data_IF_484353803559
#
_entry.id   IF_484353803559
#
_cell.length_a   1.000
_cell.length_b   1.000
_cell.length_c   1.000
_cell.angle_alpha   90.00
_cell.angle_beta   90.00
_cell.angle_gamma   90.00
#
_symmetry.space_group_name_H-M   'P 1'
#
loop_
_entity.id
_entity.type
_entity.pdbx_description
1 polymer ?
#
# COMPACT_ATOMS: atom_id res chain seq x y z
N UNK A 1 -21.97 -0.85 -20.61
CA UNK A 1 -22.70 -0.21 -20.00
C UNK A 1 -23.68 0.35 -21.43
N UNK A 2 -23.49 0.95 -22.37
CA UNK A 2 -23.94 1.18 -23.74
C UNK A 2 -23.08 0.43 -24.97
N UNK A 3 -23.62 -0.42 -25.32
CA UNK A 3 -22.40 -0.89 -26.71
C UNK A 3 -22.99 -0.48 -28.04
N UNK A 4 -23.13 0.67 -28.48
CA UNK A 4 -23.23 1.18 -29.56
C UNK A 4 -22.05 0.75 -30.65
N UNK A 5 -22.85 0.47 -31.31
CA UNK A 5 -22.27 0.15 -33.30
C UNK A 5 -21.98 1.56 -33.89
N UNK A 6 -22.60 2.84 -33.62
CA UNK A 6 -21.95 3.94 -34.32
C UNK A 6 -22.40 4.83 -33.33
N UNK A 7 -21.77 6.12 -33.41
CA UNK A 7 -21.69 7.69 -32.69
C UNK A 7 -23.19 7.55 -32.30
N UNK A 8 -24.35 7.87 -33.31
CA UNK A 8 -25.26 8.20 -33.35
C UNK A 8 -26.23 7.09 -32.46
N UNK A 9 -26.28 5.35 -32.91
CA UNK A 9 -26.68 3.88 -31.66
C UNK A 9 -26.28 4.64 -30.48
N UNK A 10 -24.74 5.05 -30.36
CA UNK A 10 -24.35 5.45 -29.00
C UNK A 10 -25.32 6.21 -28.02
N UNK A 11 -25.65 7.25 -29.23
CA UNK A 11 -26.16 8.50 -28.28
C UNK A 11 -27.54 7.78 -28.18
N UNK A 12 -28.00 7.13 -29.37
CA UNK A 12 -29.66 6.79 -28.78
C UNK A 12 -29.62 5.98 -28.05
N UNK A 13 -28.95 5.31 -27.41
CA UNK A 13 -28.74 4.17 -26.34
C UNK A 13 -28.67 4.66 -24.72
N UNK A 14 -27.93 5.84 -24.72
CA UNK A 14 -27.73 7.23 -23.52
C UNK A 14 -28.84 7.85 -23.05
N UNK A 15 -29.65 8.24 -24.64
CA UNK A 15 -31.06 8.59 -24.53
C UNK A 15 -31.79 7.53 -24.16
N UNK A 16 -31.82 6.56 -24.00
CA UNK A 16 -32.90 5.43 -24.02
C UNK A 16 -32.39 5.16 -22.32
N UNK A 17 -31.39 5.41 -21.90
CA UNK A 17 -31.01 5.52 -19.99
C UNK A 17 -31.41 6.57 -19.58
N UNK A 18 -31.04 7.72 -19.80
CA UNK A 18 -30.77 9.17 -19.54
C UNK A 18 -31.44 9.87 -19.26
N UNK A 19 -32.11 9.79 -20.45
CA UNK A 19 -33.32 10.89 -20.87
C UNK A 19 -32.68 11.86 -22.31
N UNK A 20 -33.77 13.28 -22.31
CA UNK A 20 -33.10 13.75 -23.63
C UNK A 20 -31.59 14.22 -23.36
N UNK A 21 -30.64 14.72 -24.77
CA UNK A 21 -29.97 15.59 -24.49
C UNK A 21 -29.83 17.02 -23.79
N UNK A 22 -29.28 17.21 -23.37
CA UNK A 22 -29.49 19.08 -23.08
C UNK A 22 -29.03 19.70 -24.52
N UNK A 23 -29.56 21.08 -24.22
CA UNK A 23 -29.40 21.88 -24.99
C UNK A 23 -27.94 22.41 -25.66
N UNK A 24 -26.84 22.22 -24.11
CA UNK A 24 -25.51 22.64 -25.01
C UNK A 24 -24.92 21.27 -25.88
N UNK A 25 -25.21 20.09 -25.48
CA UNK A 25 -25.05 19.19 -26.32
C UNK A 25 -25.59 19.26 -27.81
N UNK A 26 -26.77 19.04 -28.07
CA UNK A 26 -27.21 19.48 -29.09
C UNK A 26 -26.81 20.17 -30.03
N UNK A 27 -27.13 21.53 -29.66
CA UNK A 27 -25.56 22.95 -30.28
C UNK A 27 -24.66 22.52 -31.03
N UNK A 28 -23.86 21.30 -30.31
CA UNK A 28 -22.30 21.05 -30.31
C UNK A 28 -22.65 19.88 -31.80
N UNK A 29 -23.44 19.64 -31.64
CA UNK A 29 -23.98 18.35 -32.83
C UNK A 29 -23.78 19.12 -34.38
N UNK A 30 -25.47 19.92 -33.88
CA UNK A 30 -25.56 20.84 -35.04
C UNK A 30 -24.36 21.56 -35.25
N UNK A 31 -23.23 21.97 -35.03
CA UNK A 31 -21.59 23.06 -35.21
C UNK A 31 -21.07 22.02 -36.15
N UNK A 32 -21.21 20.76 -35.44
CA UNK A 32 -20.33 19.73 -36.54
C UNK A 32 -20.53 19.16 -37.47
N UNK A 33 -20.28 19.63 -38.50
CA UNK A 33 -20.40 19.54 -40.07
C UNK A 33 -20.34 17.80 -40.14
N UNK A 34 -20.09 16.52 -39.38
CA UNK A 34 -20.25 15.20 -39.71
C UNK A 34 -21.37 14.66 -38.82
N UNK A 35 -22.38 15.86 -38.33
CA UNK A 35 -23.45 15.44 -37.68
C UNK A 35 -24.48 16.57 -37.70
N UNK A 36 -24.13 17.53 -38.37
CA UNK A 36 -25.22 18.65 -38.97
C UNK A 36 -26.58 17.80 -39.28
N UNK A 37 -26.36 16.89 -40.18
CA UNK A 37 -27.75 16.17 -41.19
C UNK A 37 -27.92 14.92 -40.22
N UNK A 38 -27.60 14.32 -39.33
CA UNK A 38 -27.55 13.63 -38.65
C UNK A 38 -28.63 13.66 -37.38
N UNK A 39 -30.17 13.05 -37.59
CA UNK A 39 -31.06 12.44 -36.67
C UNK A 39 -30.54 11.72 -35.50
N UNK A 40 -30.70 12.10 -34.44
CA UNK A 40 -30.76 11.04 -33.06
C UNK A 40 -32.17 10.48 -33.12
N UNK A 41 -32.66 9.32 -33.20
CA UNK A 41 -33.94 8.87 -32.63
C UNK A 41 -34.24 8.84 -31.68
N UNK A 42 -35.36 9.13 -31.25
CA UNK A 42 -35.94 9.73 -30.04
C UNK A 42 -36.36 7.97 -29.52
N UNK A 43 -36.17 7.61 -28.27
CA UNK A 43 -36.03 6.30 -27.47
C UNK A 43 -38.24 6.10 -27.59
N UNK A 44 -38.59 5.00 -27.85
CA UNK A 44 -40.20 4.61 -27.91
C UNK A 44 -40.35 4.47 -26.17
N UNK A 45 -39.46 4.06 -25.30
CA UNK A 45 -39.29 3.81 -23.72
C UNK A 45 -38.13 4.45 -23.28
N UNK A 46 -38.11 4.58 -22.24
CA UNK A 46 -36.99 4.66 -21.24
C UNK A 46 -36.78 3.74 -20.35
N UNK A 47 -35.44 3.17 -20.53
CA UNK A 47 -35.05 1.92 -19.59
C UNK A 47 -33.73 2.53 -18.45
N UNK A 48 -34.30 3.37 -17.58
CA UNK A 48 -33.35 3.97 -16.48
C UNK A 48 -32.54 2.75 -16.17
N UNK A 49 -31.05 3.53 -15.07
CA UNK A 49 -30.53 2.50 -14.63
C UNK A 49 -30.89 1.50 -13.54
N UNK A 50 -32.07 1.80 -12.94
CA UNK A 50 -32.65 0.98 -11.60
C UNK A 50 -33.33 -0.44 -12.49
N UNK A 51 -34.12 -0.48 -13.82
CA UNK A 51 -34.17 -1.36 -14.52
C UNK A 51 -33.36 -1.98 -15.58
N UNK A 52 -32.13 -1.69 -15.19
CA UNK A 52 -31.18 -1.40 -16.65
C UNK A 52 -30.28 -2.92 -15.14
N UNK A 53 -30.50 -2.40 -14.28
CA UNK A 53 -29.39 -3.18 -13.35
C UNK A 53 -30.29 -3.74 -12.03
N UNK A 54 -31.03 -4.66 -11.69
CA UNK A 54 -32.24 -4.64 -10.82
C UNK A 54 -31.16 -5.43 -9.72
N UNK A 55 -30.48 -5.42 -9.96
CA UNK A 55 -29.58 -6.61 -8.61
C UNK A 55 -28.47 -6.23 -8.27
N UNK A 56 -28.19 -4.74 -8.68
CA UNK A 56 -27.13 -4.14 -7.67
C UNK A 56 -27.44 -3.10 -6.45
N UNK A 57 -26.63 -3.37 -5.78
CA UNK A 57 -27.22 -2.18 -3.99
C UNK A 57 -27.38 -0.87 -4.56
N UNK A 58 -28.14 -0.40 -3.65
CA UNK A 58 -28.52 0.98 -3.93
C UNK A 58 -27.45 2.02 -3.89
N UNK A 59 -26.48 1.78 -2.94
CA UNK A 59 -25.27 2.32 -2.92
C UNK A 59 -24.56 2.61 -4.07
N UNK A 60 -24.44 1.47 -5.19
CA UNK A 60 -23.89 1.22 -5.91
C UNK A 60 -24.76 1.79 -7.58
N UNK A 61 -25.73 1.94 -7.21
CA UNK A 61 -26.47 2.51 -8.35
C UNK A 61 -26.74 4.04 -8.00
N UNK A 62 -26.55 4.53 -6.69
CA UNK A 62 -26.52 5.82 -6.68
C UNK A 62 -25.06 6.57 -7.17
N UNK A 63 -23.90 5.74 -6.79
CA UNK A 63 -22.32 5.90 -7.15
C UNK A 63 -22.70 6.38 -8.32
N UNK A 64 -22.96 5.24 -9.41
CA UNK A 64 -23.25 5.24 -10.90
C UNK A 64 -23.92 6.40 -11.67
N UNK A 65 -25.21 6.68 -10.81
CA UNK A 65 -25.65 7.79 -11.44
C UNK A 65 -25.22 9.18 -10.91
N UNK A 66 -24.29 9.20 -9.97
CA UNK A 66 -23.75 10.49 -10.02
C UNK A 66 -22.48 10.64 -10.72
N UNK A 67 -22.03 9.36 -11.31
CA UNK A 67 -20.83 9.05 -12.43
C UNK A 67 -22.15 9.67 -13.85
N UNK A 68 -23.13 9.06 -14.20
CA UNK A 68 -23.24 9.21 -15.34
C UNK A 68 -24.37 10.64 -15.52
N UNK A 69 -24.12 11.60 -15.22
CA UNK A 69 -25.34 12.53 -15.23
C UNK A 69 -25.50 13.66 -16.94
N UNK A 70 -26.51 13.72 -17.25
CA UNK A 70 -26.50 14.39 -18.93
C UNK A 70 -25.42 15.34 -18.95
N UNK A 71 -25.78 16.45 -17.79
CA UNK A 71 -24.87 17.35 -18.12
C UNK A 71 -23.44 17.60 -16.89
N UNK A 72 -22.32 17.46 -17.87
CA UNK A 72 -21.41 17.16 -17.03
C UNK A 72 -20.54 17.99 -15.95
N UNK A 73 -21.28 19.38 -15.94
CA UNK A 73 -21.04 19.99 -14.41
C UNK A 73 -21.84 19.56 -13.14
N UNK A 74 -22.84 18.91 -13.88
CA UNK A 74 -23.94 18.12 -12.38
C UNK A 74 -22.77 16.78 -11.75
N UNK A 75 -22.02 16.63 -12.87
CA UNK A 75 -21.46 14.84 -12.13
C UNK A 75 -20.46 15.41 -11.16
N UNK A 76 -20.26 14.65 -10.03
CA UNK A 76 -19.21 14.13 -9.23
C UNK A 76 -18.17 14.00 -9.62
N UNK A 77 -17.01 14.74 -8.90
CA UNK A 77 -15.68 14.95 -9.37
C UNK A 77 -14.89 13.69 -8.64
N UNK A 78 -13.87 13.32 -9.37
CA UNK A 78 -13.19 12.04 -9.15
C UNK A 78 -13.01 12.33 -7.31
N UNK A 79 -12.55 13.32 -6.99
CA UNK A 79 -12.54 12.94 -5.28
C UNK A 79 -13.45 13.64 -4.56
N UNK A 80 -15.07 13.69 -4.94
CA UNK A 80 -16.31 13.40 -4.57
C UNK A 80 -16.40 11.87 -4.60
N UNK A 81 -16.34 11.09 -5.65
CA UNK A 81 -16.44 10.22 -5.87
C UNK A 81 -15.46 9.19 -4.94
N UNK A 82 -14.94 9.70 -4.83
CA UNK A 82 -14.05 8.44 -3.70
C UNK A 82 -13.91 8.72 -2.45
N UNK A 83 -15.01 9.61 -2.03
CA UNK A 83 -15.59 10.08 -0.64
C UNK A 83 -17.19 9.30 -0.91
N UNK A 84 -17.52 8.54 -1.81
CA UNK A 84 -18.83 8.24 -1.39
C UNK A 84 -19.08 7.26 -1.14
N UNK A 85 -20.41 6.92 -0.40
CA UNK A 85 -20.79 5.86 0.73
C UNK A 85 -20.36 4.57 0.21
N UNK A 86 -20.86 4.43 -1.15
CA UNK A 86 -20.25 3.16 -1.86
C UNK A 86 -19.06 2.59 -1.78
N UNK A 87 -18.01 3.74 -1.47
CA UNK A 87 -16.72 3.15 -0.82
C UNK A 87 -16.49 2.65 0.82
N UNK A 88 -17.85 2.83 1.20
CA UNK A 88 -18.17 2.69 2.69
C UNK A 88 -17.25 1.35 3.22
N UNK A 89 -16.42 1.05 4.06
CA UNK A 89 -15.64 -0.27 4.91
C UNK A 89 -14.63 -0.35 3.71
N UNK A 90 -14.57 -0.42 2.71
CA UNK A 90 -13.55 -0.64 1.71
C UNK A 90 -12.20 -0.22 2.37
N UNK A 91 -12.09 1.18 2.47
CA UNK A 91 -11.36 2.22 3.49
C UNK A 91 -10.69 1.48 4.61
N UNK A 92 -11.24 1.00 5.38
CA UNK A 92 -11.11 0.29 6.88
C UNK A 92 -10.72 -0.85 6.49
N UNK A 93 -11.15 -1.92 5.56
CA UNK A 93 -10.47 -3.28 5.36
C UNK A 93 -9.13 -2.99 4.56
N UNK A 94 -8.49 -2.16 3.45
CA UNK A 94 -7.16 -1.90 3.04
C UNK A 94 -6.46 -1.06 4.08
N UNK A 95 -7.35 -0.17 5.13
CA UNK A 95 -6.83 0.32 5.97
C UNK A 95 -6.06 -1.30 7.19
N UNK A 96 -6.50 -1.72 7.37
CA UNK A 96 -6.47 -2.89 8.23
C UNK A 96 -5.06 -3.95 7.67
N UNK A 97 -5.83 -4.41 6.66
CA UNK A 97 -4.00 -4.80 5.76
C UNK A 97 -2.95 -4.55 5.94
N UNK A 98 -2.79 -3.03 5.39
CA UNK A 98 -1.56 -2.38 5.56
C UNK A 98 -0.74 -2.24 6.88
N UNK A 99 -2.12 -1.71 7.85
CA UNK A 99 -1.55 -2.13 9.47
C UNK A 99 -1.19 -3.21 9.72
N UNK A 100 -1.40 -4.73 9.29
CA UNK A 100 -1.09 -5.46 9.24
C UNK A 100 0.38 -5.94 8.86
N UNK A 101 0.84 -5.18 7.30
CA UNK A 101 1.94 -5.57 6.31
C UNK A 101 2.59 -4.84 7.41
N UNK A 102 2.61 -3.59 7.84
CA UNK A 102 3.66 -2.68 8.49
C UNK A 102 4.09 -3.94 9.56
N UNK A 103 3.03 -3.81 9.88
CA UNK A 103 3.19 -4.78 11.60
C UNK A 103 4.35 -6.16 11.23
N UNK A 104 3.96 -6.88 10.43
CA UNK A 104 4.77 -7.89 9.83
C UNK A 104 6.20 -7.41 9.71
N UNK A 105 6.11 -6.92 8.72
CA UNK A 105 7.31 -6.14 8.12
C UNK A 105 8.47 -5.36 9.60
N UNK A 106 7.63 -4.86 10.39
CA UNK A 106 8.39 -4.23 11.64
C UNK A 106 8.83 -5.75 12.70
N UNK A 107 7.91 -6.77 12.75
CA UNK A 107 8.46 -8.07 13.77
C UNK A 107 9.46 -8.73 12.78
N UNK A 108 9.68 -8.64 11.36
CA UNK A 108 10.58 -9.35 10.37
C UNK A 108 11.82 -8.79 10.81
N UNK A 109 12.25 -7.20 10.68
CA UNK A 109 13.19 -6.61 10.94
C UNK A 109 13.73 -6.82 12.20
N UNK A 110 12.96 -7.02 13.52
CA UNK A 110 13.56 -6.86 14.53
C UNK A 110 14.04 -8.31 14.52
N UNK A 111 13.70 -9.71 14.35
CA UNK A 111 14.29 -10.70 14.17
C UNK A 111 15.52 -10.45 13.82
N UNK A 112 15.29 -9.95 12.46
CA UNK A 112 16.73 -9.94 11.67
C UNK A 112 18.17 -9.28 12.69
N UNK A 113 17.85 -7.69 13.49
CA UNK A 113 18.97 -7.62 13.97
C UNK A 113 19.01 -7.92 15.43
N UNK A 114 18.19 -9.02 15.98
CA UNK A 114 18.50 -10.03 16.80
C UNK A 114 19.73 -10.67 16.63
N UNK A 115 19.07 -11.65 15.56
CA UNK A 115 20.17 -12.32 14.69
C UNK A 115 21.45 -11.78 14.99
N UNK A 116 21.34 -10.35 13.82
CA UNK A 116 22.80 -9.91 13.72
C UNK A 116 23.59 -9.62 14.76
N UNK A 117 23.02 -9.37 16.09
CA UNK A 117 23.80 -9.09 17.34
C UNK A 117 23.90 -10.24 18.18
N UNK A 118 22.72 -11.46 17.92
CA UNK A 118 23.58 -13.12 17.96
C UNK A 118 25.05 -12.66 17.58
N UNK A 119 25.11 -12.77 16.40
CA UNK A 119 26.42 -13.32 15.24
C UNK A 119 27.31 -12.44 15.62
N UNK A 120 27.17 -11.41 16.30
CA UNK A 120 28.17 -10.36 16.84
C UNK A 120 28.81 -10.94 17.80
N UNK A 121 27.65 -11.47 19.00
CA UNK A 121 28.12 -11.74 20.55
C UNK A 121 28.80 -13.00 20.17
N UNK A 122 28.68 -13.96 19.80
CA UNK A 122 29.25 -14.97 19.40
C UNK A 122 30.64 -15.04 19.06
N UNK A 123 30.88 -14.21 18.23
CA UNK A 123 31.96 -13.79 17.44
C UNK A 123 32.89 -13.29 18.27
N UNK A 124 32.59 -12.32 19.64
CA UNK A 124 33.31 -11.84 20.15
C UNK A 124 33.37 -12.83 20.94
N UNK A 125 33.02 -13.65 21.91
CA UNK A 125 33.24 -14.68 22.86
C UNK A 125 34.01 -15.73 22.70
N UNK A 126 33.88 -16.23 21.14
CA UNK A 126 34.88 -17.22 20.34
C UNK A 126 36.12 -16.70 20.37
N UNK A 127 36.45 -15.20 20.14
CA UNK A 127 37.89 -14.91 20.16
C UNK A 127 38.50 -14.56 21.50
N UNK A 128 38.10 -14.44 22.51
CA UNK A 128 38.09 -14.52 23.74
C UNK A 128 38.64 -15.80 24.46
N UNK A 129 38.67 -16.96 23.85
CA UNK A 129 38.82 -17.92 24.39
C UNK A 129 40.15 -18.69 23.99
N UNK A 130 41.27 -18.04 23.39
CA UNK A 130 42.46 -18.72 23.32
C UNK A 130 43.33 -17.65 24.16
N UNK A 131 43.23 -17.07 24.92
CA UNK A 131 44.49 -16.49 25.95
C UNK A 131 44.76 -16.57 27.49
N UNK A 132 43.92 -17.78 27.86
CA UNK A 132 43.99 -18.53 29.27
C UNK A 132 43.63 -19.81 29.88
N UNK A 133 44.97 -20.26 29.30
CA UNK A 133 45.29 -21.88 29.47
C UNK A 133 47.33 -21.86 29.32
N UNK A 134 47.68 -21.32 30.61
CA UNK A 134 48.50 -21.58 30.84
C UNK A 134 49.25 -21.36 32.61
N UNK A 135 48.84 -22.57 33.19
CA UNK A 135 49.46 -22.79 34.04
C UNK A 135 49.67 -24.36 34.38
N UNK A 136 50.93 -24.70 34.97
CA UNK A 136 52.14 -25.61 34.57
C UNK A 136 51.51 -26.84 35.46
N UNK A 137 52.10 -28.18 34.93
CA UNK A 137 52.75 -29.38 36.03
C UNK A 137 53.75 -29.03 36.90
N UNK A 138 53.34 -29.81 38.01
CA UNK A 138 54.68 -29.82 39.41
C UNK A 138 55.51 -31.09 39.03
N UNK A 139 56.61 -30.53 39.42
CA UNK A 139 57.45 -31.36 40.33
C UNK A 139 58.68 -32.75 39.65
N UNK A 140 60.16 -32.43 39.25
CA UNK A 140 60.90 -33.18 40.05
C UNK A 140 62.11 -32.34 40.27
N UNK A 141 62.35 -32.95 41.44
CA UNK A 141 63.83 -32.59 42.61
C UNK A 141 65.03 -32.91 41.83
N UNK A 142 66.01 -31.85 41.59
CA UNK A 142 67.68 -32.08 42.21
C UNK A 142 67.86 -30.93 41.94
N UNK A 143 68.70 -30.74 43.22
CA UNK A 143 70.19 -30.35 43.68
C UNK A 143 71.13 -29.69 42.76
N UNK A 144 71.32 -28.13 42.84
CA UNK A 144 72.40 -28.27 44.53
C UNK A 144 72.18 -26.79 44.22
N UNK A 145 72.90 -26.44 46.11
CA UNK A 145 73.74 -25.76 46.48
C UNK A 145 73.73 -24.39 45.87
N UNK A 146 74.00 -22.95 47.38
CA UNK A 146 74.98 -22.36 47.76
C UNK A 146 74.05 -21.29 47.55
N UNK A 147 74.16 -20.58 48.61
CA UNK A 147 74.27 -18.83 48.07
C UNK A 147 73.67 -17.95 48.13
N UNK A 148 73.86 -16.72 49.44
CA UNK A 148 73.60 -15.54 50.26
C UNK A 148 72.75 -14.84 49.56
N UNK A 149 71.72 -14.20 50.62
CA UNK A 149 72.13 -13.32 51.78
C UNK A 149 72.64 -11.84 50.18
N UNK A 150 71.98 -10.64 50.46
CA UNK A 150 71.21 -9.85 51.72
C UNK A 150 70.46 -8.84 50.89
N UNK A 151 69.69 -8.22 51.60
CA UNK A 151 68.43 -7.09 51.11
C UNK A 151 68.84 -5.52 50.78
N UNK A 152 68.13 -4.79 50.37
CA UNK A 152 68.12 -3.22 50.99
C UNK A 152 66.93 -2.94 50.30
N UNK A 153 65.98 -2.03 50.49
CA UNK A 153 65.36 -0.97 51.11
C UNK A 153 64.88 -0.10 50.41
N UNK A 154 63.89 0.90 49.81
CA UNK A 154 63.16 2.16 50.23
C UNK A 154 63.68 2.75 49.15
N UNK A 155 62.49 3.53 48.99
CA UNK A 155 61.98 4.76 49.41
C UNK A 155 60.62 5.67 48.71
N UNK A 156 60.13 6.04 49.66
CA UNK A 156 59.12 7.62 49.53
C UNK A 156 58.63 7.77 48.25
N UNK A 157 58.43 8.62 47.82
CA UNK A 157 57.22 9.09 47.77
C UNK A 157 57.82 10.71 47.27
N UNK A 158 56.25 11.59 46.95
CA UNK A 158 56.99 12.78 46.44
C UNK A 158 55.59 12.87 45.35
#
# INVERSE_FOLDING_TARGET
LWPGKSDVDQLYLIRKTLGNLIDKHVAILKSNPHYKNVHIPEPDTIEPLEQKFPYVSERSLDFMKSCLVMDPEKRLTCGQLSQHPYFDGFTNEFERERKEQQKHLHREQQKLLQQQAKIQNNVYVTGTKQQNQGHFPSLSRNQDHDGNNTPASDDRGG
#
